data_IF_546176015074
#
_entry.id   IF_546176015074
#
_cell.length_a   1.000
_cell.length_b   1.000
_cell.length_c   1.000
_cell.angle_alpha   90.00
_cell.angle_beta   90.00
_cell.angle_gamma   90.00
#
_symmetry.space_group_name_H-M   'P 1'
#
loop_
_entity.id
_entity.type
_entity.pdbx_description
1 polymer ?
#
# COMPACT_ATOMS: atom_id res chain seq x y z
N UNK A 1 31.19 3.05 76.98
CA UNK A 1 31.61 4.01 75.91
C UNK A 1 30.67 4.37 75.32
N UNK A 2 30.31 5.69 75.28
CA UNK A 2 29.22 6.03 74.26
C UNK A 2 30.10 7.31 73.75
N UNK A 3 29.82 6.77 72.47
CA UNK A 3 29.60 7.86 70.89
C UNK A 3 28.25 8.47 70.15
N UNK A 4 28.63 9.42 70.42
CA UNK A 4 27.53 10.23 70.22
C UNK A 4 27.47 10.39 68.41
N UNK A 5 26.22 10.16 67.63
CA UNK A 5 25.95 10.62 66.78
C UNK A 5 25.59 11.86 66.31
N UNK A 6 26.42 13.34 65.22
CA UNK A 6 25.89 14.20 65.07
C UNK A 6 25.25 14.53 63.66
N UNK A 7 23.56 14.93 63.80
CA UNK A 7 23.13 15.05 62.84
C UNK A 7 22.99 16.27 62.17
N UNK A 8 23.58 16.24 60.62
CA UNK A 8 23.78 17.60 59.96
C UNK A 8 22.69 17.90 58.74
N UNK A 9 21.99 18.78 59.34
CA UNK A 9 20.79 19.59 58.37
C UNK A 9 21.42 19.91 57.28
N UNK A 10 20.65 19.48 56.28
CA UNK A 10 20.85 19.97 54.79
C UNK A 10 19.53 20.74 54.31
N UNK A 11 20.14 21.76 54.13
CA UNK A 11 19.01 23.05 53.72
C UNK A 11 18.59 22.71 52.04
N UNK A 12 17.43 22.69 52.20
CA UNK A 12 17.10 22.52 51.01
C UNK A 12 16.88 24.08 49.98
N UNK A 13 17.66 24.55 49.27
CA UNK A 13 17.16 25.85 48.57
C UNK A 13 16.70 25.47 47.23
N UNK A 14 14.74 26.35 47.39
CA UNK A 14 14.32 25.97 46.12
C UNK A 14 14.76 27.28 44.80
N UNK A 15 14.74 26.58 44.12
CA UNK A 15 15.21 27.75 42.84
C UNK A 15 13.48 27.71 41.98
N UNK A 16 13.30 28.62 42.21
CA UNK A 16 12.14 28.83 40.78
C UNK A 16 12.45 28.93 39.50
N UNK A 17 12.64 28.17 38.57
CA UNK A 17 12.47 28.36 37.84
C UNK A 17 11.41 29.39 36.49
N UNK A 18 11.70 30.38 36.14
CA UNK A 18 10.54 31.44 35.54
C UNK A 18 10.26 30.21 34.11
N UNK A 19 9.05 30.49 33.85
CA UNK A 19 8.67 29.66 32.30
C UNK A 19 8.74 30.53 31.07
N UNK A 20 9.43 30.72 30.25
CA UNK A 20 9.90 31.22 29.20
C UNK A 20 9.17 30.47 28.43
N UNK A 21 7.87 31.81 27.56
CA UNK A 21 7.19 31.52 26.61
C UNK A 21 8.06 31.32 25.45
N UNK A 22 7.82 29.90 24.85
CA UNK A 22 8.57 29.55 23.30
C UNK A 22 7.82 29.91 22.65
N UNK A 23 7.36 31.21 22.14
CA UNK A 23 6.42 31.20 20.48
C UNK A 23 7.14 31.27 19.66
N UNK A 24 6.91 30.31 18.71
CA UNK A 24 8.38 30.43 17.20
C UNK A 24 8.06 31.49 15.96
N UNK A 25 8.68 31.78 16.03
CA UNK A 25 8.58 33.81 14.85
C UNK A 25 7.58 32.88 13.83
N UNK A 26 7.22 33.98 12.91
CA UNK A 26 6.53 33.75 11.92
C UNK A 26 8.10 33.34 10.90
N UNK A 27 7.16 32.62 9.76
CA UNK A 27 7.99 32.25 8.92
C UNK A 27 8.01 33.48 7.75
N UNK A 28 8.90 34.09 7.47
CA UNK A 28 8.61 35.39 6.41
C UNK A 28 8.15 34.51 4.88
N UNK A 29 6.86 34.98 4.42
CA UNK A 29 6.55 34.40 3.04
C UNK A 29 6.87 35.22 2.27
N UNK A 30 7.86 34.60 1.37
CA UNK A 30 8.62 34.69 -0.27
C UNK A 30 7.69 34.73 -1.05
N UNK A 31 7.24 36.09 -1.82
CA UNK A 31 6.54 36.66 -2.63
C UNK A 31 7.22 35.94 -4.10
N UNK A 32 6.70 34.65 -4.82
CA UNK A 32 7.25 34.72 -6.08
C UNK A 32 6.61 35.41 -7.12
N UNK A 33 7.11 35.57 -7.97
CA UNK A 33 7.32 36.49 -9.15
C UNK A 33 6.28 35.42 -9.82
N UNK A 34 5.12 36.65 -10.37
CA UNK A 34 4.03 35.92 -11.84
C UNK A 34 4.92 36.06 -12.86
N UNK A 35 5.85 34.96 -13.64
CA UNK A 35 5.70 35.36 -15.37
C UNK A 35 6.03 34.07 -15.46
N UNK A 36 4.10 33.41 -15.74
CA UNK A 36 4.25 32.15 -17.09
C UNK A 36 4.09 32.32 -18.13
N UNK A 37 4.89 31.82 -19.20
CA UNK A 37 4.33 32.01 -20.64
C UNK A 37 3.36 30.76 -20.89
N UNK A 38 2.45 32.22 -21.69
CA UNK A 38 1.22 31.12 -22.49
C UNK A 38 1.51 30.56 -23.16
N UNK A 39 0.68 29.18 -22.92
CA UNK A 39 0.61 28.21 -24.26
C UNK A 39 -0.32 28.51 -25.35
N UNK A 40 -0.55 28.07 -26.45
CA UNK A 40 -0.69 28.12 -28.06
C UNK A 40 -1.97 26.56 -27.69
N UNK A 41 -3.62 27.87 -28.09
CA UNK A 41 -4.36 27.01 -28.41
C UNK A 41 -4.10 26.45 -29.12
N UNK A 42 -5.11 24.73 -29.17
CA UNK A 42 -5.21 24.01 -30.55
C UNK A 42 -6.23 24.85 -31.51
N UNK A 43 -5.81 24.81 -32.74
CA UNK A 43 -6.51 24.82 -34.10
C UNK A 43 -7.80 23.81 -33.94
N UNK A 44 -9.11 24.07 -34.41
CA UNK A 44 -9.92 23.04 -34.87
C UNK A 44 -9.64 23.28 -35.88
N UNK A 45 -9.70 22.01 -36.64
CA UNK A 45 -9.74 21.36 -38.05
C UNK A 45 -11.34 20.89 -38.73
N UNK A 46 -11.99 21.18 -39.04
CA UNK A 46 -12.87 21.29 -40.26
C UNK A 46 -13.42 19.55 -40.75
N UNK A 47 -14.55 19.60 -40.10
CA UNK A 47 -14.89 17.72 -40.66
C UNK A 47 -14.93 17.47 -42.04
N UNK A 48 -14.76 16.30 -42.53
CA UNK A 48 -14.96 15.86 -43.73
C UNK A 48 -16.12 14.60 -43.84
N UNK A 49 -17.41 14.54 -44.05
CA UNK A 49 -18.26 13.94 -44.50
C UNK A 49 -18.12 12.93 -45.81
N UNK A 50 -18.41 11.76 -45.38
CA UNK A 50 -18.07 10.78 -46.23
C UNK A 50 -18.84 9.34 -45.76
N UNK A 51 -20.01 9.16 -46.20
CA UNK A 51 -21.06 7.97 -46.05
C UNK A 51 -20.93 6.64 -46.77
N UNK A 52 -21.32 5.55 -46.51
CA UNK A 52 -21.84 4.00 -46.59
C UNK A 52 -21.01 3.47 -47.20
N UNK A 53 -21.24 2.22 -46.53
CA UNK A 53 -21.55 0.86 -46.72
C UNK A 53 -20.55 -0.45 -46.57
N UNK A 54 -21.27 -1.36 -46.08
CA UNK A 54 -21.56 -2.55 -46.30
C UNK A 54 -20.99 -3.62 -45.11
N UNK A 55 -21.76 -4.22 -44.63
CA UNK A 55 -21.64 -5.50 -43.96
C UNK A 55 -21.08 -6.30 -44.13
N UNK A 56 -20.12 -7.54 -43.20
CA UNK A 56 -20.37 -8.63 -42.74
C UNK A 56 -19.96 -8.76 -41.86
N UNK A 57 -20.11 -10.01 -40.59
CA UNK A 57 -20.14 -10.57 -39.49
C UNK A 57 -18.62 -11.17 -39.30
N UNK A 58 -18.26 -10.69 -38.53
CA UNK A 58 -17.30 -11.51 -37.61
C UNK A 58 -17.20 -11.66 -35.81
N UNK A 59 -18.15 -12.48 -35.55
CA UNK A 59 -18.21 -12.31 -34.32
C UNK A 59 -16.83 -12.35 -33.42
N UNK A 60 -16.35 -11.33 -32.65
CA UNK A 60 -15.11 -10.99 -31.97
C UNK A 60 -16.47 -12.22 -30.45
N UNK A 61 -15.58 -12.65 -29.90
CA UNK A 61 -15.93 -12.73 -28.45
C UNK A 61 -16.32 -12.04 -27.26
N UNK A 62 -17.46 -10.94 -27.21
CA UNK A 62 -17.97 -10.22 -26.08
C UNK A 62 -16.76 -10.33 -25.07
N UNK A 63 -15.92 -9.19 -24.87
CA UNK A 63 -15.17 -8.92 -23.89
C UNK A 63 -15.78 -8.04 -23.39
N UNK A 64 -16.46 -8.51 -21.68
CA UNK A 64 -16.87 -7.84 -20.56
C UNK A 64 -16.91 -6.55 -21.20
N UNK A 65 -18.21 -6.04 -21.44
CA UNK A 65 -18.46 -4.29 -21.69
C UNK A 65 -18.13 -3.55 -20.55
N UNK A 66 -17.00 -2.69 -21.22
CA UNK A 66 -16.70 -1.69 -19.76
C UNK A 66 -18.01 -1.23 -19.23
N UNK A 67 -18.50 -1.68 -18.06
CA UNK A 67 -19.60 -1.77 -17.29
C UNK A 67 -18.96 -0.14 -16.62
N UNK A 68 -20.03 0.73 -15.57
CA UNK A 68 -19.35 1.50 -14.99
C UNK A 68 -19.84 0.95 -13.81
N UNK A 69 -18.62 1.20 -12.38
CA UNK A 69 -18.51 0.36 -11.80
C UNK A 69 -19.57 0.86 -10.28
N UNK A 70 -19.80 0.01 -9.74
CA UNK A 70 -20.75 0.26 -8.61
C UNK A 70 -21.11 0.71 -7.35
N UNK A 71 -20.69 0.88 -6.50
CA UNK A 71 -21.05 1.10 -4.55
C UNK A 71 -22.23 0.09 -4.59
N UNK A 72 -22.19 -1.07 -3.72
CA UNK A 72 -23.27 -1.81 -3.58
C UNK A 72 -23.48 -1.38 -2.19
N UNK A 73 -22.69 -1.36 -1.53
CA UNK A 73 -23.52 -0.25 0.26
C UNK A 73 -21.59 -0.29 0.99
N UNK A 74 -21.57 0.09 2.25
CA UNK A 74 -20.65 -0.42 3.72
C UNK A 74 -21.06 -1.26 4.00
N UNK A 75 -19.63 -2.43 3.88
CA UNK A 75 -19.97 -4.10 4.47
C UNK A 75 -19.80 -3.49 5.60
N UNK A 76 -19.23 -3.28 6.33
CA UNK A 76 -18.79 -2.93 8.34
C UNK A 76 -17.91 -1.62 8.02
N UNK A 77 -18.00 -0.65 9.17
CA UNK A 77 -17.85 0.49 9.73
C UNK A 77 -17.73 0.51 11.07
N UNK A 78 -16.61 2.05 11.37
CA UNK A 78 -16.14 2.10 12.80
C UNK A 78 -14.76 1.02 12.92
N UNK A 79 -14.37 0.96 11.91
CA UNK A 79 -12.56 0.48 12.00
C UNK A 79 -11.92 1.49 12.30
N UNK A 80 -10.18 1.10 12.76
CA UNK A 80 -9.05 1.87 12.87
C UNK A 80 -8.67 1.87 11.85
N UNK A 81 -8.05 2.68 10.94
CA UNK A 81 -7.35 2.87 9.68
C UNK A 81 -6.81 1.56 9.28
N UNK A 82 -8.25 0.50 8.70
CA UNK A 82 -7.86 -0.74 8.21
C UNK A 82 -6.45 -0.17 7.17
N UNK A 83 -5.99 -1.68 7.09
CA UNK A 83 -4.82 -1.37 6.35
C UNK A 83 -4.36 -2.61 5.08
N UNK A 84 -4.65 -3.33 6.17
CA UNK A 84 -4.14 -5.44 4.76
C UNK A 84 -5.83 -5.71 4.82
N UNK A 85 -6.40 -6.50 3.98
CA UNK A 85 -7.34 -7.38 3.33
C UNK A 85 -7.21 -8.16 2.59
N UNK A 86 -6.82 -9.42 3.10
CA UNK A 86 -6.87 -10.77 2.21
C UNK A 86 -7.99 -11.62 2.57
N UNK A 87 -8.76 -13.09 1.77
CA UNK A 87 -9.34 -13.54 1.81
C UNK A 87 -9.08 -14.79 2.39
N UNK A 88 -9.62 -15.68 3.10
CA UNK A 88 -10.02 -16.97 4.03
C UNK A 88 -10.75 -17.65 2.57
N UNK A 89 -10.19 -19.21 2.31
CA UNK A 89 -10.79 -20.05 1.63
C UNK A 89 -12.39 -20.45 1.48
N UNK A 90 -13.36 -19.51 2.97
CA UNK A 90 -14.97 -19.87 3.24
C UNK A 90 -15.27 -18.48 2.91
N UNK A 91 -14.37 -17.30 2.54
CA UNK A 91 -14.78 -16.34 2.07
C UNK A 91 -14.82 -14.89 2.78
N UNK A 92 -14.80 -15.26 4.22
CA UNK A 92 -14.54 -14.30 5.07
C UNK A 92 -13.16 -13.67 4.94
N UNK A 93 -12.86 -12.46 5.23
CA UNK A 93 -11.61 -11.81 4.87
C UNK A 93 -10.99 -11.48 6.78
N UNK A 94 -9.75 -10.96 6.60
CA UNK A 94 -8.56 -10.82 7.29
C UNK A 94 -8.47 -9.85 6.99
N UNK A 95 -8.70 -8.58 8.08
CA UNK A 95 -8.63 -6.80 7.83
C UNK A 95 -7.76 -6.84 9.08
N UNK A 96 -6.74 -5.84 8.75
CA UNK A 96 -5.47 -5.73 9.77
C UNK A 96 -5.88 -4.04 9.63
N UNK A 97 -5.75 -3.23 11.73
CA UNK A 97 -5.87 -2.29 12.01
C UNK A 97 -4.68 -1.92 12.34
N UNK A 98 -3.81 -0.51 11.39
CA UNK A 98 -2.75 -0.29 11.68
C UNK A 98 -2.22 0.34 12.82
N UNK A 99 -3.28 1.34 13.55
CA UNK A 99 -2.80 2.17 15.26
C UNK A 99 -3.21 1.20 16.00
N UNK A 100 -3.77 0.08 16.29
CA UNK A 100 -4.30 -1.03 16.69
C UNK A 100 -3.63 -2.37 17.08
N UNK A 101 -2.97 -2.63 16.12
CA UNK A 101 -2.13 -3.70 16.14
C UNK A 101 -3.80 -4.98 15.52
N UNK A 102 -5.02 -4.54 15.68
CA UNK A 102 -5.79 -6.02 15.99
C UNK A 102 -5.80 -6.74 14.65
N UNK A 103 -5.78 -7.54 14.45
CA UNK A 103 -6.38 -8.39 13.49
C UNK A 103 -8.19 -8.77 13.60
N UNK A 104 -8.87 -8.79 12.72
CA UNK A 104 -10.42 -8.86 12.56
C UNK A 104 -10.33 -9.84 11.39
N UNK A 105 -11.81 -10.86 11.54
CA UNK A 105 -12.33 -10.93 10.24
C UNK A 105 -13.88 -10.59 10.05
N UNK A 106 -13.93 -10.33 8.78
CA UNK A 106 -15.00 -9.89 8.28
C UNK A 106 -16.04 -10.59 7.07
N UNK A 107 -16.80 -11.25 7.51
CA UNK A 107 -18.03 -12.13 6.82
C UNK A 107 -18.59 -11.44 5.68
N UNK A 108 -18.68 -12.14 4.58
CA UNK A 108 -19.87 -11.45 3.00
C UNK A 108 -20.87 -10.37 3.62
N UNK A 109 -21.61 -11.42 4.72
CA UNK A 109 -22.97 -10.80 5.59
C UNK A 109 -22.49 -9.30 6.31
N UNK A 110 -20.72 -8.86 6.54
CA UNK A 110 -20.93 -7.86 7.31
C UNK A 110 -20.88 -8.12 8.73
N UNK A 111 -20.66 -9.43 9.35
CA UNK A 111 -20.03 -9.67 10.63
C UNK A 111 -18.68 -9.51 11.12
N UNK A 112 -18.88 -8.56 11.87
CA UNK A 112 -16.74 -8.46 12.32
C UNK A 112 -16.78 -9.13 13.74
N UNK A 113 -15.52 -10.10 13.42
CA UNK A 113 -15.17 -10.19 14.60
C UNK A 113 -13.55 -10.14 14.90
N UNK A 114 -13.46 -10.07 16.10
CA UNK A 114 -11.52 -9.90 16.64
C UNK A 114 -11.01 -11.66 16.76
N UNK A 115 -10.25 -11.32 15.82
CA UNK A 115 -9.47 -12.54 15.78
C UNK A 115 -8.13 -12.76 16.98
N UNK A 116 -7.39 -11.18 17.05
CA UNK A 116 -6.41 -11.18 17.98
C UNK A 116 -5.89 -9.83 17.85
N UNK A 117 -4.10 -9.91 17.76
CA UNK A 117 -3.70 -8.70 17.95
C UNK A 117 -2.19 -9.03 17.53
N UNK A 118 -1.34 -8.19 16.58
CA UNK A 118 0.27 -8.67 17.00
C UNK A 118 0.49 -7.44 17.78
N UNK A 119 0.68 -7.70 19.28
CA UNK A 119 1.56 -7.02 20.02
C UNK A 119 2.26 -6.35 19.97
N UNK A 120 3.69 -6.45 19.04
CA UNK A 120 4.36 -5.85 18.76
C UNK A 120 4.64 -4.77 18.06
N UNK A 121 3.47 -4.55 17.08
CA UNK A 121 3.67 -3.79 16.38
C UNK A 121 3.58 -2.04 17.23
N UNK A 122 4.66 -1.35 16.39
CA UNK A 122 5.03 0.40 17.30
C UNK A 122 4.00 1.01 16.01
N UNK A 123 2.85 1.78 16.58
CA UNK A 123 2.48 2.53 15.34
C UNK A 123 2.49 3.70 15.27
N UNK A 124 3.56 4.32 14.38
CA UNK A 124 4.02 5.71 14.37
C UNK A 124 3.82 6.52 13.27
N UNK A 125 3.80 7.63 12.33
CA UNK A 125 3.60 7.82 11.00
C UNK A 125 2.88 6.78 10.31
N UNK A 126 4.17 6.64 9.39
CA UNK A 126 2.94 5.36 8.22
C UNK A 126 3.56 3.83 8.74
N UNK A 127 3.89 3.63 9.74
CA UNK A 127 4.12 2.35 10.99
C UNK A 127 3.33 2.07 11.70
N UNK A 128 2.87 0.15 11.54
CA UNK A 128 2.17 -0.12 12.78
C UNK A 128 2.21 -1.60 12.24
N UNK A 129 0.60 -2.00 12.76
CA UNK A 129 0.39 -3.45 11.53
C UNK A 129 -0.09 -3.19 9.85
N UNK A 130 0.41 -3.68 9.17
CA UNK A 130 0.18 -2.94 7.77
C UNK A 130 -0.52 -4.72 7.06
N UNK A 131 0.48 -4.91 6.05
CA UNK A 131 -0.29 -5.88 5.39
C UNK A 131 -0.56 -7.26 6.03
N UNK A 132 -1.46 -8.07 5.44
CA UNK A 132 -1.93 -9.33 5.67
C UNK A 132 -2.13 -10.49 4.69
N UNK A 133 -1.49 -11.60 4.58
CA UNK A 133 -1.58 -12.60 3.59
C UNK A 133 -1.88 -14.21 4.65
N UNK A 134 -2.79 -14.58 3.38
CA UNK A 134 -3.19 -15.76 3.66
C UNK A 134 -2.07 -16.52 3.24
N UNK A 135 -2.17 -18.08 3.98
CA UNK A 135 -1.16 -19.42 3.07
C UNK A 135 -2.10 -19.76 1.94
N UNK A 136 -1.37 -19.67 0.85
CA UNK A 136 -1.63 -20.77 -0.07
C UNK A 136 -2.55 -22.15 0.31
N UNK A 137 -1.81 -22.73 1.68
CA UNK A 137 -2.42 -24.06 1.92
C UNK A 137 -2.85 -24.08 3.38
N UNK A 138 -3.86 -22.68 3.27
CA UNK A 138 -4.69 -22.22 4.74
C UNK A 138 -5.11 -23.61 4.96
N UNK A 139 -6.34 -24.68 4.07
CA UNK A 139 -6.70 -25.15 4.72
C UNK A 139 -6.18 -26.46 5.57
N UNK A 140 -4.93 -26.55 5.31
CA UNK A 140 -3.98 -27.29 5.64
C UNK A 140 -2.97 -26.77 7.01
N UNK A 141 -2.56 -25.92 7.06
CA UNK A 141 -1.59 -25.13 7.93
C UNK A 141 -2.15 -24.07 8.93
N UNK A 142 -3.58 -23.45 8.41
CA UNK A 142 -4.14 -22.28 8.90
C UNK A 142 -3.52 -21.10 9.40
N UNK A 143 -2.41 -20.78 8.46
CA UNK A 143 -1.42 -19.79 8.57
C UNK A 143 -1.65 -18.61 7.85
N UNK A 144 -1.49 -17.34 8.66
CA UNK A 144 -1.64 -15.97 8.68
C UNK A 144 -0.49 -15.28 8.54
N UNK A 145 0.25 -14.52 7.49
CA UNK A 145 1.06 -14.01 7.79
C UNK A 145 0.70 -12.41 7.71
N UNK A 146 1.94 -11.57 8.63
CA UNK A 146 1.77 -9.68 8.82
C UNK A 146 2.60 -9.00 8.38
N UNK A 147 2.59 -8.19 7.93
CA UNK A 147 3.71 -7.20 7.99
C UNK A 147 3.55 -6.65 9.20
N UNK A 148 4.70 -5.90 10.16
CA UNK A 148 4.86 -5.00 11.18
C UNK A 148 5.51 -4.50 11.51
N UNK A 149 5.51 -3.43 11.78
CA UNK A 149 6.78 -2.73 12.62
C UNK A 149 6.67 -2.53 13.44
N UNK A 150 7.78 -3.00 14.10
CA UNK A 150 8.16 -2.84 15.69
C UNK A 150 9.09 -1.75 16.08
N UNK A 151 9.80 -1.42 17.38
CA UNK A 151 10.43 -0.79 17.99
C UNK A 151 12.05 -0.45 17.31
N UNK A 152 12.57 -1.48 16.38
CA UNK A 152 13.57 -1.81 15.52
C UNK A 152 13.49 -2.01 14.31
N UNK A 153 12.77 -2.24 13.62
CA UNK A 153 13.08 -2.79 12.63
C UNK A 153 11.13 -3.15 11.40
N UNK A 154 11.45 -2.99 10.22
CA UNK A 154 9.93 -3.73 9.23
C UNK A 154 10.04 -5.33 9.54
N UNK A 155 9.32 -6.16 9.75
CA UNK A 155 9.27 -7.49 9.70
C UNK A 155 8.60 -8.39 9.19
N UNK A 156 8.28 -9.55 8.59
CA UNK A 156 7.51 -10.72 8.08
C UNK A 156 7.03 -11.16 9.45
N UNK A 157 6.04 -11.44 10.06
CA UNK A 157 5.44 -12.67 11.36
C UNK A 157 4.38 -13.61 10.71
N UNK A 158 4.16 -14.72 11.21
CA UNK A 158 3.54 -15.56 10.94
C UNK A 158 2.58 -16.28 12.47
N UNK A 159 1.31 -16.71 12.10
CA UNK A 159 1.01 -17.09 12.99
C UNK A 159 -0.56 -18.15 12.83
N UNK A 160 -0.79 -18.65 13.08
CA UNK A 160 -1.96 -19.90 13.00
C UNK A 160 -3.25 -19.40 13.42
N UNK A 161 -4.51 -19.85 12.95
CA UNK A 161 -5.59 -19.29 12.99
C UNK A 161 -6.14 -20.30 13.94
N UNK A 162 -6.36 -20.71 15.07
CA UNK A 162 -7.31 -21.66 15.79
C UNK A 162 -8.79 -21.52 15.72
N UNK A 163 -9.45 -21.31 15.36
CA UNK A 163 -10.65 -21.46 15.63
C UNK A 163 -10.71 -20.01 15.10
N UNK A 164 -11.27 -19.28 15.71
CA UNK A 164 -11.57 -17.61 15.78
C UNK A 164 -10.31 -16.82 16.82
N UNK A 165 -9.05 -17.74 17.04
CA UNK A 165 -8.18 -16.94 17.68
C UNK A 165 -6.75 -17.26 16.63
N UNK A 166 -6.57 -16.24 17.07
CA UNK A 166 -4.83 -15.87 16.68
C UNK A 166 -3.86 -16.37 17.13
N UNK A 167 -3.17 -17.34 17.15
CA UNK A 167 -1.94 -18.09 17.93
C UNK A 167 -1.20 -16.77 17.87
N UNK A 168 0.36 -17.49 19.16
CA UNK A 168 1.44 -16.02 18.82
C UNK A 168 2.18 -16.75 18.29
N UNK A 169 2.28 -14.87 17.47
CA UNK A 169 3.16 -14.80 16.53
C UNK A 169 4.72 -15.46 16.31
N UNK A 170 5.36 -15.72 15.16
CA UNK A 170 6.43 -16.16 15.04
C UNK A 170 7.43 -15.32 14.17
N UNK A 171 8.89 -15.12 13.92
CA UNK A 171 9.20 -14.23 13.02
C UNK A 171 9.35 -15.10 11.54
N UNK A 172 9.49 -14.55 10.37
CA UNK A 172 9.32 -15.31 9.08
C UNK A 172 11.08 -14.58 8.78
N UNK A 173 10.36 -13.00 8.47
CA UNK A 173 11.81 -12.28 8.09
C UNK A 173 12.27 -11.36 8.90
N UNK A 174 12.70 -10.77 9.37
CA UNK A 174 13.44 -9.81 10.01
C UNK A 174 14.61 -8.51 9.52
N UNK A 175 14.71 -7.39 9.71
CA UNK A 175 15.93 -6.90 9.68
C UNK A 175 15.58 -6.25 8.54
N UNK A 176 14.32 -6.24 8.16
CA UNK A 176 13.91 -4.55 7.06
C UNK A 176 14.03 -3.51 7.94
N UNK A 177 14.57 -2.43 7.26
CA UNK A 177 15.06 -1.03 7.63
C UNK A 177 13.09 -0.24 7.92
N UNK A 178 12.88 0.54 9.29
CA UNK A 178 12.15 1.28 9.40
C UNK A 178 11.67 2.40 9.71
N UNK A 179 11.32 3.37 9.55
CA UNK A 179 10.84 4.66 9.36
C UNK A 179 9.86 5.16 9.59
N UNK A 180 9.44 6.58 9.92
CA UNK A 180 8.35 7.18 10.36
C UNK A 180 7.22 7.75 9.27
N UNK A 181 7.84 7.18 8.21
CA UNK A 181 7.54 7.03 6.71
C UNK A 181 8.14 5.91 5.59
N UNK A 182 7.14 5.85 4.54
CA UNK A 182 7.83 4.50 3.84
C UNK A 182 8.37 3.57 4.27
N UNK A 183 7.43 2.57 4.79
CA UNK A 183 7.88 1.40 5.41
C UNK A 183 7.14 0.22 4.33
N UNK A 184 6.37 0.58 3.29
CA UNK A 184 6.00 -0.33 2.56
C UNK A 184 5.22 -0.98 2.75
N UNK A 185 4.96 -2.36 2.89
CA UNK A 185 4.36 -3.19 4.14
C UNK A 185 3.04 -4.14 3.03
N UNK A 186 2.96 -3.81 2.09
CA UNK A 186 2.53 -5.03 1.62
C UNK A 186 2.88 -6.38 1.08
N UNK A 187 2.42 -6.94 1.72
CA UNK A 187 2.74 -8.52 1.32
C UNK A 187 1.15 -9.49 0.27
N UNK A 188 1.84 -10.49 -0.08
CA UNK A 188 1.04 -11.49 -0.89
C UNK A 188 2.02 -12.24 -1.35
N UNK A 189 1.05 -13.80 -1.67
CA UNK A 189 1.24 -14.84 -2.23
C UNK A 189 1.08 -14.72 -3.78
N UNK A 190 2.20 -14.85 -4.58
CA UNK A 190 2.18 -14.93 -5.70
C UNK A 190 1.60 -16.10 -6.30
N UNK A 191 1.44 -16.51 -7.59
CA UNK A 191 0.65 -17.08 -8.10
C UNK A 191 1.86 -18.95 -8.17
N UNK A 192 3.09 -18.55 -7.60
CA UNK A 192 3.95 -19.31 -7.51
C UNK A 192 4.19 -19.80 -6.37
N UNK A 193 3.39 -19.38 -5.67
CA UNK A 193 3.36 -19.64 -3.72
C UNK A 193 4.10 -19.42 -2.98
N UNK A 194 5.35 -18.68 -3.60
CA UNK A 194 6.39 -17.52 -2.62
C UNK A 194 5.46 -16.52 -2.59
N UNK A 195 5.60 -15.42 -0.99
CA UNK A 195 5.68 -14.49 -0.52
C UNK A 195 6.32 -13.51 -0.80
N UNK A 196 5.61 -12.20 -1.85
CA UNK A 196 6.00 -11.14 -2.31
C UNK A 196 6.16 -10.31 -0.81
N UNK A 197 6.66 -9.27 -0.75
CA UNK A 197 7.03 -8.07 0.57
C UNK A 197 7.52 -7.60 -0.30
N UNK A 198 6.48 -6.09 -0.08
CA UNK A 198 7.42 -4.81 -0.20
C UNK A 198 7.72 -4.26 0.61
N UNK A 199 8.59 -3.18 0.63
CA UNK A 199 9.55 -2.62 1.75
C UNK A 199 9.70 -0.87 0.63
N UNK A 200 9.48 -0.29 1.67
CA UNK A 200 9.68 1.42 1.41
C UNK A 200 11.08 2.14 1.42
N UNK A 201 11.90 2.82 1.37
CA UNK A 201 13.24 3.26 1.79
C UNK A 201 13.52 4.18 3.15
N UNK A 202 12.47 4.24 3.48
CA UNK A 202 12.43 4.88 5.03
C UNK A 202 13.25 6.17 5.44
N UNK A 203 12.98 7.26 4.33
CA UNK A 203 13.52 8.04 4.33
C UNK A 203 15.02 8.65 4.12
N UNK A 204 15.14 7.08 3.70
CA UNK A 204 17.06 7.28 3.31
C UNK A 204 16.41 6.68 1.81
N UNK A 205 16.98 7.64 0.68
CA UNK A 205 16.51 7.14 -0.51
C UNK A 205 17.55 6.66 -1.46
N UNK A 206 19.27 6.11 -0.67
CA UNK A 206 20.13 5.77 -1.22
C UNK A 206 19.80 4.45 -0.66
N UNK A 207 19.28 3.60 0.17
CA UNK A 207 18.94 2.10 0.59
C UNK A 207 18.25 1.42 -0.54
N UNK A 208 17.50 2.31 -1.28
CA UNK A 208 16.74 2.15 -3.02
C UNK A 208 17.71 1.45 -3.77
N UNK A 209 18.90 2.08 -4.20
CA UNK A 209 19.50 1.23 -4.82
C UNK A 209 20.77 0.31 -4.14
N UNK A 210 20.80 0.06 -2.90
CA UNK A 210 22.12 -0.53 -2.25
C UNK A 210 20.91 -1.81 -2.47
N UNK A 211 22.18 -2.58 -2.77
CA UNK A 211 21.87 -4.30 -3.01
C UNK A 211 21.88 -5.21 -2.11
N UNK A 212 22.42 -4.86 -1.17
CA UNK A 212 22.59 -5.16 0.54
C UNK A 212 21.65 -4.93 1.47
N UNK A 213 20.74 -3.65 1.38
CA UNK A 213 20.09 -3.10 2.17
C UNK A 213 18.50 -3.74 1.71
N UNK A 214 17.91 -4.04 2.46
CA UNK A 214 15.92 -4.77 2.19
C UNK A 214 15.09 -3.34 2.26
N UNK A 215 15.42 -2.35 2.39
CA UNK A 215 14.69 -1.22 2.30
C UNK A 215 14.65 -0.71 0.34
N UNK A 216 13.41 0.07 -0.01
CA UNK A 216 13.25 0.25 -1.30
C UNK A 216 13.14 -0.70 -2.16
N UNK A 217 12.36 -2.22 -1.88
CA UNK A 217 12.78 -3.32 -2.41
C UNK A 217 11.09 -4.17 -2.97
N UNK A 218 10.78 -4.66 -3.77
CA UNK A 218 9.81 -5.99 -3.64
C UNK A 218 11.06 -7.26 -3.25
N UNK A 219 10.84 -7.75 -2.35
CA UNK A 219 11.49 -8.82 -1.94
C UNK A 219 10.75 -10.39 -1.78
N UNK A 220 11.20 -11.74 -2.04
CA UNK A 220 10.31 -12.67 -2.79
C UNK A 220 11.02 -13.59 -1.63
N UNK A 221 10.28 -14.75 -0.93
CA UNK A 221 10.82 -14.93 0.19
C UNK A 221 9.86 -16.65 0.25
N UNK A 222 10.41 -17.90 0.46
CA UNK A 222 9.69 -18.93 0.94
C UNK A 222 8.66 -18.38 1.97
N UNK A 223 7.50 -19.32 2.52
CA UNK A 223 6.56 -19.19 3.45
C UNK A 223 7.86 -18.99 4.98
N UNK A 224 8.87 -20.12 5.03
CA UNK A 224 9.90 -19.73 5.92
C UNK A 224 10.59 -18.80 5.84
N UNK A 225 10.63 -17.91 5.02
CA UNK A 225 11.42 -16.64 5.78
C UNK A 225 12.80 -16.66 4.70
N UNK A 226 13.03 -18.04 4.13
CA UNK A 226 14.57 -17.93 2.78
C UNK A 226 14.41 -17.34 1.47
N UNK A 227 15.34 -16.71 1.08
CA UNK A 227 15.39 -16.60 -0.28
C UNK A 227 14.64 -17.31 -1.24
N UNK A 228 13.31 -16.82 -1.95
CA UNK A 228 12.81 -18.27 -2.98
C UNK A 228 13.30 -18.50 -3.83
N UNK A 229 13.38 -19.91 -4.39
CA UNK A 229 14.20 -20.48 -5.45
C UNK A 229 13.88 -19.38 -6.69
N UNK A 230 14.76 -19.46 -7.71
CA UNK A 230 15.08 -18.72 -8.93
C UNK A 230 14.74 -16.89 -8.91
N UNK A 231 15.16 -16.32 -7.10
CA UNK A 231 15.39 -14.99 -7.57
C UNK A 231 16.79 -14.47 -8.17
N UNK A 232 16.48 -13.33 -8.53
CA UNK A 232 18.08 -12.80 -9.18
C UNK A 232 19.46 -13.13 -8.39
N UNK A 233 19.34 -13.21 -7.22
CA UNK A 233 20.59 -13.44 -6.59
C UNK A 233 19.90 -14.78 -5.53
N UNK A 234 20.61 -15.97 -5.34
CA UNK A 234 20.17 -16.77 -5.06
C UNK A 234 20.32 -17.01 -3.41
N UNK A 235 20.84 -15.94 -3.40
CA UNK A 235 21.63 -15.54 -1.48
C UNK A 235 20.89 -14.48 -1.37
N UNK A 236 20.12 -14.00 -1.88
CA UNK A 236 19.26 -12.79 -1.33
C UNK A 236 17.80 -12.82 -1.69
N UNK A 237 16.87 -12.04 -0.92
CA UNK A 237 15.38 -12.32 -0.59
C UNK A 237 14.60 -11.29 -2.13
N UNK A 238 15.91 -10.69 -2.65
CA UNK A 238 15.41 -9.41 -3.34
C UNK A 238 14.90 -10.00 -4.18
N UNK A 239 13.71 -9.30 -5.04
CA UNK A 239 13.06 -9.19 -6.52
C UNK A 239 13.71 -8.44 -7.14
N UNK A 240 13.54 -7.31 -7.18
CA UNK A 240 13.67 -6.18 -7.36
C UNK A 240 14.25 -4.77 -6.80
N UNK A 241 14.61 -3.86 -7.22
CA UNK A 241 15.02 -3.06 -6.62
C UNK A 241 14.86 -1.02 -7.07
N UNK A 242 15.27 -0.51 -6.99
CA UNK A 242 15.22 0.83 -6.89
C UNK A 242 13.77 1.57 -6.49
N UNK A 243 12.65 1.30 -5.40
CA UNK A 243 11.98 1.68 -5.22
C UNK A 243 12.21 2.83 -4.14
N UNK A 244 10.99 3.37 -4.08
CA UNK A 244 10.69 4.40 -2.74
C UNK A 244 9.94 3.94 -2.15
N UNK A 245 8.42 3.40 -2.67
CA UNK A 245 7.59 3.49 -1.15
C UNK A 245 6.23 2.29 -2.11
N UNK A 246 6.33 1.34 -2.41
CA UNK A 246 5.62 0.42 -2.54
C UNK A 246 4.34 -0.17 -1.91
N UNK A 247 3.27 0.00 -2.55
CA UNK A 247 1.97 -0.30 -1.18
C UNK A 247 0.72 -1.49 -1.82
N UNK A 248 1.05 -1.59 -3.14
CA UNK A 248 -0.11 -2.53 -4.09
C UNK A 248 0.78 -3.51 -4.13
N UNK A 249 0.53 -4.48 -4.79
CA UNK A 249 0.70 -5.76 -5.43
C UNK A 249 -0.46 -6.31 -6.33
N UNK A 250 -0.88 -6.83 -7.87
CA UNK A 250 -1.09 -7.56 -8.19
C UNK A 250 -0.88 -8.58 -9.15
N UNK A 251 -1.38 -9.53 -9.40
CA UNK A 251 -1.11 -10.49 -10.37
C UNK A 251 -2.07 -10.34 -11.68
N UNK A 252 -1.99 -9.99 -13.01
CA UNK A 252 -2.96 -10.21 -13.82
C UNK A 252 -3.36 -11.79 -14.62
N UNK A 253 -4.47 -12.08 -15.28
CA UNK A 253 -4.59 -13.31 -15.84
C UNK A 253 -3.55 -14.04 -16.78
N UNK A 254 -1.90 -13.23 -16.85
CA UNK A 254 -0.99 -14.19 -17.42
C UNK A 254 -0.06 -14.14 -16.31
N UNK A 255 0.00 -13.79 -15.42
CA UNK A 255 0.67 -13.77 -14.22
C UNK A 255 1.88 -13.40 -14.29
N UNK A 256 1.52 -11.80 -14.79
CA UNK A 256 2.49 -10.94 -14.30
C UNK A 256 2.11 -10.00 -13.03
N UNK A 257 3.54 -9.32 -12.28
CA UNK A 257 3.28 -8.67 -11.49
C UNK A 257 3.20 -7.16 -11.74
N UNK A 258 2.34 -7.05 -11.11
CA UNK A 258 2.39 -5.53 -11.40
C UNK A 258 2.30 -4.67 -9.60
N UNK A 259 2.39 -3.47 -9.42
CA UNK A 259 2.43 -2.66 -8.66
C UNK A 259 2.62 -1.43 -8.81
N UNK A 260 1.93 -0.60 -7.76
CA UNK A 260 1.76 0.86 -7.31
C UNK A 260 2.74 1.31 -6.14
N UNK A 261 3.30 2.23 -6.69
CA UNK A 261 4.11 2.96 -5.70
C UNK A 261 3.96 4.29 -5.53
N UNK A 262 4.32 5.18 -4.55
CA UNK A 262 4.21 6.70 -4.04
C UNK A 262 5.36 6.87 -4.92
N UNK A 263 5.14 7.86 -5.34
CA UNK A 263 6.41 8.89 -5.57
C UNK A 263 6.74 9.59 -4.94
N UNK A 264 7.59 11.12 -4.70
CA UNK A 264 8.03 11.99 -4.02
C UNK A 264 6.97 13.22 -4.01
N UNK A 265 7.60 14.28 -5.20
CA UNK A 265 6.87 15.20 -5.17
C UNK A 265 6.13 15.39 -6.57
N UNK A 266 6.35 14.84 -7.48
CA UNK A 266 6.40 14.95 -8.60
C UNK A 266 5.22 13.55 -9.82
N UNK A 267 5.38 12.25 -9.39
CA UNK A 267 4.64 11.09 -10.32
C UNK A 267 4.92 10.06 -9.32
N UNK A 268 3.40 9.65 -9.14
CA UNK A 268 3.03 8.39 -8.34
C UNK A 268 3.26 7.25 -9.67
N UNK A 269 3.45 6.00 -9.65
CA UNK A 269 3.83 5.34 -10.27
C UNK A 269 2.54 3.93 -10.30
N UNK A 270 2.55 3.58 -11.01
CA UNK A 270 1.92 1.81 -11.96
C UNK A 270 3.48 1.39 -12.50
N UNK A 271 3.84 0.15 -12.08
CA UNK A 271 4.80 -0.67 -12.49
C UNK A 271 4.99 -1.89 -12.77
N UNK A 272 4.90 -2.66 -13.98
CA UNK A 272 5.39 -4.14 -14.75
C UNK A 272 6.63 -4.24 -13.72
N UNK A 273 6.43 -5.23 -12.91
CA UNK A 273 7.42 -5.53 -12.00
C UNK A 273 7.88 -6.76 -12.82
N UNK A 274 9.38 -6.78 -12.97
CA UNK A 274 10.63 -7.37 -13.63
C UNK A 274 11.59 -8.48 -13.07
N UNK A 275 11.81 -9.39 -12.87
CA UNK A 275 12.72 -10.39 -11.75
C UNK A 275 14.19 -9.69 -12.25
N UNK A 276 14.71 -8.64 -11.43
CA UNK A 276 16.02 -8.12 -10.75
C UNK A 276 15.96 -6.91 -11.51
N UNK A 277 14.69 -6.27 -11.40
CA UNK A 277 14.33 -5.07 -12.56
C UNK A 277 14.81 -3.56 -11.26
N UNK A 278 15.51 -2.75 -11.89
CA UNK A 278 15.62 -1.79 -11.47
C UNK A 278 14.25 -0.75 -11.42
N UNK A 279 14.11 0.15 -10.73
CA UNK A 279 13.12 1.06 -11.23
C UNK A 279 13.51 2.70 -10.83
N UNK A 280 14.59 2.71 -10.33
CA UNK A 280 15.19 4.18 -10.88
C UNK A 280 15.16 5.15 -9.67
N UNK A 281 14.00 4.97 -8.67
CA UNK A 281 14.79 5.58 -7.29
C UNK A 281 15.67 5.65 -6.26
N UNK A 282 16.40 6.92 -5.88
CA UNK A 282 16.35 7.80 -5.89
C UNK A 282 16.97 8.90 -7.41
N UNK A 283 17.30 8.04 -8.18
CA UNK A 283 18.08 8.65 -9.67
C UNK A 283 17.07 8.97 -10.53
N UNK A 284 15.82 8.17 -10.72
CA UNK A 284 14.76 8.62 -11.36
C UNK A 284 13.13 8.94 -10.80
N UNK A 285 12.34 9.78 -10.74
CA UNK A 285 10.94 9.52 -10.26
C UNK A 285 10.36 9.83 -11.72
N UNK A 286 9.36 8.76 -11.95
CA UNK A 286 8.00 8.84 -12.93
C UNK A 286 9.27 7.96 -14.36
N UNK A 287 9.19 8.61 -15.40
CA UNK A 287 9.71 8.42 -16.94
C UNK A 287 10.88 8.89 -17.32
N UNK A 288 12.24 8.12 -17.26
CA UNK A 288 13.89 8.63 -16.57
C UNK A 288 14.15 8.50 -18.63
N UNK A 289 13.45 7.49 -19.17
CA UNK A 289 14.14 7.15 -20.49
C UNK A 289 15.38 6.77 -20.44
N UNK A 290 16.33 6.39 -19.13
CA UNK A 290 17.22 5.85 -19.21
C UNK A 290 17.32 3.69 -19.12
N UNK A 291 18.40 3.40 -19.89
CA UNK A 291 18.38 2.25 -20.05
C UNK A 291 18.60 1.47 -18.89
N UNK A 292 19.17 1.75 -17.97
CA UNK A 292 19.55 1.25 -16.64
C UNK A 292 18.26 0.72 -16.13
N UNK A 293 17.41 1.73 -15.81
CA UNK A 293 16.42 1.47 -15.35
C UNK A 293 14.60 1.54 -16.34
N UNK A 294 13.89 0.77 -15.44
CA UNK A 294 12.30 0.02 -15.88
C UNK A 294 11.75 1.67 -15.90
N UNK A 295 10.78 2.20 -16.63
CA UNK A 295 10.12 3.11 -16.96
C UNK A 295 8.78 2.16 -16.55
N UNK A 296 7.97 3.21 -15.30
CA UNK A 296 6.65 2.68 -15.00
C UNK A 296 5.78 2.57 -16.29
N UNK A 297 4.96 2.22 -16.68
CA UNK A 297 3.94 1.88 -17.04
C UNK A 297 2.75 3.01 -17.30
N UNK A 298 2.64 3.43 -16.48
CA UNK A 298 2.11 4.63 -15.88
C UNK A 298 2.40 5.80 -14.60
N UNK A 299 1.94 6.77 -15.49
CA UNK A 299 2.43 8.23 -14.07
C UNK A 299 1.15 8.95 -13.54
N UNK A 300 1.38 9.45 -12.68
CA UNK A 300 0.10 10.03 -12.15
C UNK A 300 0.74 11.23 -11.06
N UNK A 301 0.61 13.09 -11.57
CA UNK A 301 0.56 14.03 -10.38
C UNK A 301 0.32 13.64 -9.30
N UNK A 302 1.21 13.31 -8.19
CA UNK A 302 1.22 12.81 -6.66
C UNK A 302 -0.49 13.49 -5.99
N UNK A 303 -0.81 14.69 -6.04
CA UNK A 303 -2.27 14.96 -5.55
C UNK A 303 -3.52 14.25 -6.52
N UNK A 304 -3.05 13.31 -7.68
CA UNK A 304 -4.18 12.40 -8.26
C UNK A 304 -4.33 11.04 -7.41
N UNK A 305 -3.11 10.75 -7.18
CA UNK A 305 -3.25 9.04 -6.75
C UNK A 305 -2.88 9.03 -5.67
N UNK A 306 -1.66 8.83 -5.00
CA UNK A 306 -1.39 8.78 -3.64
C UNK A 306 -1.72 6.81 -3.61
N UNK A 307 -0.73 5.99 -4.46
CA UNK A 307 -1.69 4.72 -4.35
C UNK A 307 -1.52 3.89 -3.57
N UNK A 308 -1.98 3.44 -3.36
CA UNK A 308 -1.97 2.42 -2.21
C UNK A 308 -2.10 0.67 -2.80
N UNK A 309 -3.59 0.30 -2.11
CA UNK A 309 -4.02 -1.08 -2.73
C UNK A 309 -4.03 -1.10 -3.69
N UNK A 310 -3.80 -2.45 -4.69
CA UNK A 310 -3.89 -2.66 -5.82
C UNK A 310 -4.34 -4.36 -6.12
N UNK A 311 -5.15 -4.20 -7.19
CA UNK A 311 -5.81 -5.93 -7.30
C UNK A 311 -6.20 -6.02 -8.74
N UNK A 312 -6.53 -6.71 -9.05
CA UNK A 312 -6.94 -7.20 -10.23
C UNK A 312 -8.51 -7.95 -10.66
N UNK A 313 -9.16 -7.64 -11.25
CA UNK A 313 -10.58 -8.35 -12.19
C UNK A 313 -11.17 -7.97 -12.73
N UNK A 314 -11.27 -8.54 -14.11
CA UNK A 314 -12.26 -8.35 -15.27
C UNK A 314 -11.68 -7.88 -16.00
N UNK A 315 -10.04 -8.11 -16.48
CA UNK A 315 -8.59 -8.04 -17.63
C UNK A 315 -8.38 -6.33 -16.96
N UNK A 316 -9.20 -5.85 -15.91
CA UNK A 316 -8.43 -4.55 -15.10
C UNK A 316 -7.86 -4.72 -13.66
N UNK A 317 -6.43 -3.49 -13.55
CA UNK A 317 -6.26 -3.32 -12.44
C UNK A 317 -7.01 -2.20 -11.61
N UNK A 318 -7.24 -2.51 -10.13
CA UNK A 318 -7.87 -1.39 -9.66
C UNK A 318 -7.33 -0.72 -8.62
N UNK A 319 -6.99 0.18 -8.58
CA UNK A 319 -5.62 1.03 -7.28
C UNK A 319 -6.43 2.17 -6.74
N UNK A 320 -6.53 2.05 -5.06
CA UNK A 320 -6.81 3.10 -4.25
C UNK A 320 -5.73 4.21 -4.51
N UNK A 321 -6.87 5.21 -4.52
CA UNK A 321 -6.27 6.47 -4.28
C UNK A 321 -6.37 7.11 -2.63
N UNK A 322 -5.02 7.82 -1.86
CA UNK A 322 -5.41 8.08 -0.57
C UNK A 322 -5.11 9.56 -0.92
N UNK A 323 -4.68 10.08 -1.62
CA UNK A 323 -4.42 11.83 -1.61
C UNK A 323 -5.42 12.23 -2.55
N UNK A 324 -5.23 11.25 -3.90
CA UNK A 324 -6.67 11.44 -4.92
C UNK A 324 -7.86 10.91 -4.79
N UNK A 325 -8.14 10.64 -3.46
CA UNK A 325 -9.76 10.30 -2.96
C UNK A 325 -11.02 9.19 -4.03
N UNK A 326 -10.01 8.33 -4.61
CA UNK A 326 -10.89 7.94 -5.78
C UNK A 326 -10.34 6.19 -6.20
N UNK A 327 -10.77 5.64 -7.16
CA UNK A 327 -10.46 4.75 -7.09
C UNK A 327 -10.30 4.04 -9.06
N UNK A 328 -8.77 3.96 -9.02
CA UNK A 328 -8.90 3.68 -10.59
C UNK A 328 -9.20 2.70 -10.73
N UNK A 329 -9.71 2.82 -12.09
CA UNK A 329 -9.48 1.40 -13.23
C UNK A 329 -8.78 1.41 -14.47
N UNK A 330 -8.07 0.67 -14.49
CA UNK A 330 -6.47 0.72 -15.18
C UNK A 330 -6.72 -0.89 -16.10
N UNK A 331 -7.20 -0.80 -17.72
CA UNK A 331 -7.25 -1.67 -18.37
C UNK A 331 -5.34 -2.68 -18.38
N UNK A 332 -5.51 -4.01 -18.64
CA UNK A 332 -4.60 -4.54 -18.63
C UNK A 332 -4.42 -5.21 -20.31
N UNK A 333 -3.78 -4.37 -21.22
CA UNK A 333 -3.60 -5.51 -22.37
C UNK A 333 -3.47 -6.62 -22.48
N UNK A 334 -3.73 -7.54 -23.51
CA UNK A 334 -3.21 -8.89 -24.02
C UNK A 334 -1.49 -8.56 -24.03
N UNK A 335 -0.89 -7.50 -24.80
CA UNK A 335 0.38 -7.12 -24.69
C UNK A 335 1.31 -6.86 -23.03
N UNK A 336 0.29 -6.87 -22.35
CA UNK A 336 0.71 -6.65 -21.25
C UNK A 336 1.22 -4.99 -20.83
N UNK A 337 0.35 -4.00 -21.27
CA UNK A 337 0.30 -2.93 -21.42
C UNK A 337 -0.86 -1.91 -20.61
N UNK A 338 -0.59 -0.95 -19.12
CA UNK A 338 -1.60 -0.55 -18.71
C UNK A 338 -1.78 0.82 -19.84
N UNK A 339 -3.18 0.92 -19.76
CA UNK A 339 -4.06 1.75 -20.55
C UNK A 339 -5.30 2.24 -19.89
N UNK A 340 -5.52 3.15 -20.61
CA UNK A 340 -7.24 3.96 -20.35
C UNK A 340 -7.76 4.08 -18.76
N UNK A 341 -6.35 4.76 -18.04
CA UNK A 341 -6.93 4.85 -16.08
C UNK A 341 -8.52 5.89 -16.05
N UNK A 342 -8.79 5.23 -15.46
CA UNK A 342 -10.56 6.09 -15.42
C UNK A 342 -10.29 5.83 -13.98
N UNK A 343 -10.92 7.35 -13.05
CA UNK A 343 -11.49 7.39 -11.91
C UNK A 343 -12.90 7.55 -12.00
N UNK A 344 -13.05 6.87 -10.32
CA UNK A 344 -14.32 6.37 -10.22
C UNK A 344 -14.41 7.09 -8.75
N UNK A 345 -15.59 7.08 -8.37
CA UNK A 345 -15.73 7.84 -6.71
C UNK A 345 -14.92 8.45 -6.00
N UNK A 346 -14.38 9.77 -7.05
CA UNK A 346 -13.67 10.91 -6.74
C UNK A 346 -14.14 11.59 -5.65
N UNK A 347 -13.73 11.85 -4.48
CA UNK A 347 -13.85 12.57 -3.50
C UNK A 347 -15.40 11.87 -2.22
N UNK A 348 -15.93 10.89 -2.88
CA UNK A 348 -17.44 10.12 -3.02
C UNK A 348 -16.96 9.51 -1.10
N UNK A 349 -16.17 8.55 -0.86
CA UNK A 349 -15.56 8.60 0.42
C UNK A 349 -14.30 8.51 1.16
N UNK A 350 -13.42 9.58 0.87
CA UNK A 350 -12.39 10.23 1.21
C UNK A 350 -11.16 9.02 0.73
N UNK A 351 -10.30 9.33 1.23
CA UNK A 351 -8.75 8.28 1.24
C UNK A 351 -9.13 6.93 1.13
N UNK A 352 -8.93 5.87 -0.13
CA UNK A 352 -9.08 5.03 -0.22
C UNK A 352 -8.02 4.07 -0.06
N UNK A 353 -7.40 3.51 1.00
CA UNK A 353 -6.46 2.39 1.39
C UNK A 353 -6.23 1.25 0.46
N UNK A 354 -7.07 0.56 0.59
CA UNK A 354 -7.15 -1.14 -0.22
C UNK A 354 -8.00 -1.45 -0.60
N UNK A 355 -7.51 -1.97 -2.03
CA UNK A 355 -8.72 -2.60 -2.76
C UNK A 355 -8.27 -4.34 -2.71
N UNK A 356 -9.87 -5.30 -2.62
CA UNK A 356 -8.93 -6.35 -2.85
C UNK A 356 -10.16 -7.12 -3.52
N UNK A 357 -9.98 -8.30 -4.16
CA UNK A 357 -10.97 -9.05 -4.96
C UNK A 357 -11.52 -9.95 -4.00
N UNK A 358 -12.77 -9.99 -3.96
CA UNK A 358 -13.32 -10.59 -3.17
C UNK A 358 -13.48 -12.26 -3.77
N UNK A 359 -13.92 -13.15 -3.54
CA UNK A 359 -14.52 -14.74 -3.95
C UNK A 359 -15.42 -14.80 -4.92
N UNK A 360 -16.16 -13.52 -4.52
CA UNK A 360 -17.73 -13.42 -4.96
C UNK A 360 -17.69 -12.56 -6.73
N UNK A 361 -16.23 -11.97 -6.34
CA UNK A 361 -15.82 -10.85 -7.75
C UNK A 361 -16.20 -9.68 -7.10
N UNK A 362 -16.90 -9.24 -6.51
CA UNK A 362 -16.99 -7.83 -5.33
C UNK A 362 -15.10 -7.12 -5.20
N UNK A 363 -15.17 -5.90 -5.91
CA UNK A 363 -14.27 -5.13 -4.96
C UNK A 363 -14.24 -4.80 -3.76
N UNK A 364 -13.41 -5.10 -2.14
CA UNK A 364 -13.75 -4.76 -0.87
C UNK A 364 -12.52 -3.71 -1.33
N UNK A 365 -13.11 -2.05 -0.33
CA UNK A 365 -12.48 -0.94 -0.57
C UNK A 365 -12.52 -0.35 0.87
N UNK A 366 -11.19 -0.20 1.33
CA UNK A 366 -11.38 0.17 2.76
C UNK A 366 -10.85 1.78 2.90
N UNK A 367 -11.39 2.98 3.61
CA UNK A 367 -11.01 3.86 3.52
C UNK A 367 -10.22 4.29 4.89
N UNK A 368 -9.47 4.84 4.76
CA UNK A 368 -8.22 5.72 5.78
C UNK A 368 -8.27 7.07 6.01
N UNK A 369 -9.68 7.57 6.52
CA UNK A 369 -9.86 8.71 6.33
C UNK A 369 -9.51 9.00 8.14
N UNK A 370 -9.31 8.37 9.02
CA UNK A 370 -8.61 8.70 10.74
C UNK A 370 -7.13 8.18 10.36
N UNK A 371 -6.25 8.33 9.36
CA UNK A 371 -5.29 8.34 9.44
C UNK A 371 -4.23 9.84 9.98
N UNK A 372 -4.98 10.37 9.81
CA UNK A 372 -4.20 11.91 10.78
C UNK A 372 -4.18 12.70 9.30
N UNK A 373 -4.12 12.40 8.29
CA UNK A 373 -4.53 13.04 6.78
C UNK A 373 -5.54 13.65 6.18
N UNK A 374 -6.88 12.66 6.30
CA UNK A 374 -8.17 12.69 5.87
C UNK A 374 -8.99 13.37 6.65
N UNK A 375 -9.96 13.46 6.47
CA UNK A 375 -11.88 14.07 7.10
C UNK A 375 -12.66 12.90 7.49
N UNK A 376 -12.11 12.41 8.58
CA UNK A 376 -13.02 11.30 8.90
C UNK A 376 -14.47 11.77 9.24
N UNK A 377 -15.70 11.00 8.76
CA UNK A 377 -17.25 10.85 9.06
C UNK A 377 -17.43 9.88 10.36
N UNK A 378 -18.20 10.42 11.20
CA UNK A 378 -18.49 9.87 12.53
C UNK A 378 -18.75 8.10 11.88
N UNK A 379 -18.68 7.35 10.13
CA UNK A 379 -19.29 6.36 9.88
C UNK A 379 -17.58 5.44 9.33
N UNK A 380 -16.67 6.19 10.13
CA UNK A 380 -14.67 6.31 9.49
C UNK A 380 -14.34 5.57 10.39
N UNK A 381 -13.47 4.41 10.10
CA UNK A 381 -13.07 3.90 8.46
C UNK A 381 -14.17 2.60 8.26
N UNK A 382 -14.21 2.59 6.87
CA UNK A 382 -14.99 1.69 6.40
C UNK A 382 -14.64 0.49 5.40
N UNK A 383 -15.22 -0.59 5.39
CA UNK A 383 -15.12 -1.11 3.73
C UNK A 383 -16.68 -1.00 3.10
N UNK A 384 -15.95 -0.72 1.62
CA UNK A 384 -17.17 -0.84 0.80
C UNK A 384 -16.85 -1.33 -0.03
N UNK A 385 -17.99 -2.38 -0.58
CA UNK A 385 -18.15 -3.43 -1.64
C UNK A 385 -18.69 -2.68 -2.73
N UNK A 386 -18.00 -2.76 -3.95
CA UNK A 386 -17.92 -2.21 -5.33
C UNK A 386 -18.21 -3.22 -6.29
N UNK A 387 -19.03 -2.78 -6.63
CA UNK A 387 -19.04 -4.37 -8.33
C UNK A 387 -18.55 -3.45 -9.14
N UNK A 388 -17.40 -4.38 -9.92
CA UNK A 388 -16.65 -4.12 -10.64
C UNK A 388 -17.11 -3.58 -12.29
#
# INVERSE_FOLDING_TARGET
MRSRLALGSLALALATAGCADNTPAPIPRTTQPTDAPSQPTPTEEPGNDGQSGGSDGGGEPATGGDREPRAVGTLVDLLEVPWGVDFLPDGAAVVTERMTGRVLQVTADGTLSRLGAITSAVPQGEAGLLGVAVSPDFDTDRTLFFYVTTGTDNRVVRAELNGSRLGEPSVVLDGIPAGFIHDGGRIAFGPDGHLYVTTGETGDPALAQDPDSLAGKILRITPDGEPAPGNPDPGSPVWSLGHRNVQGLAWDDEGRLWASEFGDSTWDELNLVEKGGNYGWPEVEGRGGQKQFIDPQLVWPVEQASPSGLSYADGHLWMAGLRGQRLWRITVTAAGKAARPTAFFTEDYGRLRTVATAPDGLLWVTTSNQDGRGEPTPADDRIIQVRP
#
